data_IF_891912693866
#
_entry.id   IF_891912693866
#
_cell.length_a   1.000
_cell.length_b   1.000
_cell.length_c   1.000
_cell.angle_alpha   90.00
_cell.angle_beta   90.00
_cell.angle_gamma   90.00
#
_symmetry.space_group_name_H-M   'P 1'
#
loop_
_entity.id
_entity.type
_entity.pdbx_description
1 polymer ?
#
# COMPACT_ATOMS: atom_id res chain seq x y z
N UNK A 1 -32.00 -13.54 -30.55
CA UNK A 1 -31.95 -14.13 -29.60
C UNK A 1 -30.67 -13.72 -28.47
N UNK A 2 -30.95 -13.20 -27.10
CA UNK A 2 -29.34 -12.93 -26.88
C UNK A 2 -29.05 -14.01 -26.21
N UNK A 3 -27.30 -14.27 -25.93
CA UNK A 3 -26.90 -14.86 -25.59
C UNK A 3 -26.44 -14.35 -24.74
N UNK A 4 -26.91 -14.16 -23.45
CA UNK A 4 -26.25 -13.85 -22.05
C UNK A 4 -25.05 -14.25 -22.05
N UNK A 5 -24.16 -13.80 -21.94
CA UNK A 5 -22.68 -13.98 -21.05
C UNK A 5 -23.30 -14.18 -20.04
N UNK A 6 -22.78 -15.35 -19.23
CA UNK A 6 -22.40 -16.00 -17.93
C UNK A 6 -21.42 -14.87 -17.37
N UNK A 7 -21.56 -13.93 -16.51
CA UNK A 7 -20.21 -12.91 -15.89
C UNK A 7 -19.89 -13.72 -15.01
N UNK A 8 -19.11 -14.75 -15.30
CA UNK A 8 -18.47 -15.63 -14.04
C UNK A 8 -17.75 -14.41 -12.83
N UNK A 9 -18.51 -14.76 -11.76
CA UNK A 9 -18.10 -14.08 -10.46
C UNK A 9 -16.50 -13.59 -10.18
N UNK A 10 -15.57 -12.96 -10.63
CA UNK A 10 -14.28 -12.57 -10.84
C UNK A 10 -13.67 -13.22 -9.76
N UNK A 11 -13.15 -13.81 -9.08
CA UNK A 11 -12.12 -14.00 -8.03
C UNK A 11 -11.51 -12.55 -7.50
N UNK A 12 -11.97 -11.91 -6.18
CA UNK A 12 -10.76 -11.10 -5.32
C UNK A 12 -9.62 -11.80 -5.48
N UNK A 13 -8.49 -10.92 -5.24
CA UNK A 13 -7.04 -11.96 -5.25
C UNK A 13 -7.38 -11.66 -3.27
N UNK A 14 -7.95 -12.36 -2.58
CA UNK A 14 -8.61 -12.14 -1.22
C UNK A 14 -6.75 -12.11 -0.58
N UNK A 15 -6.72 -11.31 0.75
CA UNK A 15 -5.74 -11.48 1.58
C UNK A 15 -4.89 -12.64 2.23
N UNK A 16 -4.39 -13.50 1.75
CA UNK A 16 -3.97 -14.81 2.35
C UNK A 16 -4.66 -15.12 3.80
N UNK A 17 -4.27 -16.01 3.87
CA UNK A 17 -5.00 -16.48 5.53
C UNK A 17 -3.90 -17.09 6.16
N UNK A 18 -2.66 -17.60 5.70
CA UNK A 18 -1.79 -17.94 5.82
C UNK A 18 -0.44 -16.81 5.88
N UNK A 19 0.81 -16.26 6.74
CA UNK A 19 1.20 -15.43 6.07
C UNK A 19 2.21 -15.59 5.13
N UNK A 20 3.01 -14.68 4.26
CA UNK A 20 3.89 -14.62 3.13
C UNK A 20 5.25 -14.49 3.37
N UNK A 21 5.36 -13.88 5.03
CA UNK A 21 6.40 -13.99 5.29
C UNK A 21 5.97 -13.90 6.79
N UNK A 22 7.10 -14.58 7.72
CA UNK A 22 6.94 -14.46 9.14
C UNK A 22 8.70 -14.05 9.58
N UNK A 23 8.41 -12.61 10.50
CA UNK A 23 10.43 -12.66 10.88
C UNK A 23 9.90 -12.69 12.83
N UNK A 24 10.81 -13.25 13.17
CA UNK A 24 10.67 -13.43 14.55
C UNK A 24 12.09 -12.86 15.18
N UNK A 25 12.28 -12.32 16.14
CA UNK A 25 13.38 -12.11 17.33
C UNK A 25 13.27 -11.18 18.24
N UNK A 26 13.90 -9.96 18.77
CA UNK A 26 13.35 -9.07 18.95
C UNK A 26 13.87 -7.62 18.28
N UNK A 27 12.53 -7.55 18.18
CA UNK A 27 11.97 -6.80 16.79
C UNK A 27 10.87 -6.44 16.86
N UNK A 28 10.81 -5.45 16.52
CA UNK A 28 9.90 -4.15 16.20
C UNK A 28 9.59 -3.63 14.65
N UNK A 29 8.67 -3.39 14.55
CA UNK A 29 8.82 -2.41 13.11
C UNK A 29 7.99 -1.22 12.91
N UNK A 30 8.36 -0.09 11.89
CA UNK A 30 8.52 1.04 11.51
C UNK A 30 7.59 0.92 10.14
N UNK A 31 6.29 1.26 10.26
CA UNK A 31 5.38 1.86 8.58
C UNK A 31 5.32 2.76 8.77
N UNK A 32 5.74 3.45 7.20
CA UNK A 32 5.43 4.55 6.47
C UNK A 32 5.50 4.57 5.21
N UNK A 33 4.80 5.74 4.46
CA UNK A 33 3.86 5.93 3.31
C UNK A 33 3.50 7.10 3.13
N UNK A 34 3.36 7.46 1.70
CA UNK A 34 2.78 8.43 0.53
C UNK A 34 1.79 8.18 -0.42
N UNK A 35 1.02 8.69 -0.66
CA UNK A 35 0.01 8.80 -1.92
C UNK A 35 0.89 10.09 -2.95
N UNK A 36 0.66 9.47 -4.25
CA UNK A 36 1.00 10.02 -5.47
C UNK A 36 -0.18 11.19 -5.41
N UNK A 37 -0.88 11.65 -4.70
CA UNK A 37 -2.31 12.94 -5.20
C UNK A 37 -0.95 13.98 -4.57
N UNK A 38 -1.71 14.74 -5.18
CA UNK A 38 -1.02 16.69 -5.10
C UNK A 38 -1.58 17.21 -3.54
N UNK A 39 -3.06 17.06 -2.84
CA UNK A 39 -2.95 17.65 -2.04
C UNK A 39 -3.84 16.17 -0.72
N UNK A 40 -3.46 16.35 0.37
CA UNK A 40 -4.20 15.28 1.34
C UNK A 40 -5.47 15.97 1.74
N UNK A 41 -6.46 15.42 1.26
CA UNK A 41 -7.79 16.23 1.29
C UNK A 41 -7.83 16.46 -0.10
N UNK A 42 -9.14 16.14 -0.67
CA UNK A 42 -9.91 17.08 -1.66
C UNK A 42 -11.05 17.68 -1.51
N UNK A 43 -11.74 18.52 -2.32
CA UNK A 43 -12.91 18.82 -2.36
C UNK A 43 -13.58 19.11 -3.41
N UNK A 44 -12.90 18.65 -4.87
CA UNK A 44 -13.43 18.92 -5.58
C UNK A 44 -13.37 17.36 -6.67
N UNK A 45 -14.22 17.51 -7.30
CA UNK A 45 -14.93 16.27 -8.75
C UNK A 45 -13.29 15.86 -9.62
N UNK A 46 -12.15 16.77 -9.04
CA UNK A 46 -11.16 15.97 -9.96
C UNK A 46 -9.91 15.42 -9.13
N UNK A 47 -9.75 14.17 -9.89
CA UNK A 47 -8.41 13.06 -9.39
C UNK A 47 -7.45 14.06 -9.69
N UNK A 48 -6.71 14.48 -8.64
CA UNK A 48 -5.31 15.19 -8.90
C UNK A 48 -3.68 14.67 -8.27
N UNK A 49 -3.10 14.12 -9.54
CA UNK A 49 -1.77 13.55 -9.12
C UNK A 49 -0.54 14.02 -9.50
N UNK A 50 0.46 14.20 -8.77
CA UNK A 50 1.98 14.32 -8.94
C UNK A 50 2.35 13.81 -10.60
N UNK A 51 3.66 14.37 -11.18
CA UNK A 51 3.86 13.34 -11.83
C UNK A 51 5.75 13.61 -11.93
N UNK A 52 6.29 12.74 -12.39
CA UNK A 52 8.24 12.40 -11.98
C UNK A 52 8.22 13.59 -12.13
N UNK A 53 8.27 14.86 -13.20
CA UNK A 53 8.98 16.00 -13.02
C UNK A 53 8.76 16.94 -12.34
N UNK A 54 7.71 17.01 -11.45
CA UNK A 54 7.31 17.75 -10.31
C UNK A 54 5.93 18.53 -10.97
N UNK A 55 5.38 18.10 -12.21
CA UNK A 55 3.94 19.24 -12.31
C UNK A 55 3.01 18.07 -12.30
N UNK A 56 1.38 18.20 -12.48
CA UNK A 56 0.45 18.03 -11.59
C UNK A 56 -0.17 17.48 -13.01
N UNK A 57 -0.85 16.01 -13.05
CA UNK A 57 -2.03 15.46 -14.01
C UNK A 57 -3.42 16.07 -13.26
N UNK A 58 -4.49 16.20 -13.61
CA UNK A 58 -6.02 16.48 -13.05
C UNK A 58 -6.53 15.75 -14.29
N UNK A 59 -7.53 14.02 -13.64
CA UNK A 59 -8.35 13.55 -14.15
C UNK A 59 -9.86 13.65 -13.65
N UNK A 60 -10.70 14.10 -14.36
CA UNK A 60 -12.26 13.99 -14.47
C UNK A 60 -13.07 12.93 -15.34
N UNK A 61 -14.35 12.60 -15.05
CA UNK A 61 -15.20 11.73 -15.91
C UNK A 61 -15.63 12.32 -17.10
N UNK A 62 -15.11 13.83 -17.49
CA UNK A 62 -15.69 14.58 -18.84
C UNK A 62 -13.74 14.80 -19.58
N UNK A 63 -12.55 14.24 -18.82
CA UNK A 63 -11.54 14.10 -19.26
C UNK A 63 -10.88 12.72 -18.92
N UNK A 64 -11.39 11.89 -19.27
CA UNK A 64 -10.76 10.28 -19.22
C UNK A 64 -9.75 9.88 -19.41
N UNK A 65 -8.47 10.66 -19.72
CA UNK A 65 -7.16 10.60 -20.02
C UNK A 65 -6.59 9.09 -19.21
N UNK A 66 -6.63 8.08 -20.36
CA UNK A 66 -5.47 6.90 -20.28
C UNK A 66 -4.94 6.28 -19.31
N UNK A 67 -4.00 5.98 -18.92
CA UNK A 67 -2.72 5.11 -18.46
C UNK A 67 -2.30 6.55 -17.76
N UNK A 68 -1.75 7.24 -16.55
CA UNK A 68 -0.44 8.25 -16.28
C UNK A 68 0.83 7.64 -15.32
N UNK A 69 1.98 7.86 -15.74
CA UNK A 69 2.98 7.67 -14.98
C UNK A 69 2.98 8.70 -13.67
N UNK A 70 2.70 8.25 -12.16
CA UNK A 70 2.36 8.99 -11.24
C UNK A 70 3.84 9.16 -10.63
N UNK A 71 4.43 10.02 -9.70
CA UNK A 71 5.81 10.17 -9.12
C UNK A 71 5.29 11.49 -8.04
N UNK A 72 6.52 11.17 -7.53
CA UNK A 72 6.87 12.44 -6.21
C UNK A 72 5.94 11.83 -5.18
N UNK A 73 5.30 10.87 -5.05
CA UNK A 73 4.95 10.19 -3.82
C UNK A 73 6.26 10.56 -2.55
N UNK A 74 6.55 12.01 -2.29
CA UNK A 74 7.37 11.67 -0.90
C UNK A 74 7.45 11.73 0.19
N UNK A 75 7.98 10.70 0.79
CA UNK A 75 8.13 11.09 2.52
C UNK A 75 9.55 11.52 2.94
N UNK A 76 9.32 12.74 3.45
CA UNK A 76 10.91 13.54 3.30
C UNK A 76 11.11 12.82 5.49
N UNK A 77 12.16 12.76 5.58
CA UNK A 77 12.94 12.53 7.35
C UNK A 77 11.79 13.25 8.29
N UNK A 78 12.00 14.83 8.09
CA UNK A 78 11.48 15.29 9.06
C UNK A 78 9.65 15.29 8.93
N UNK A 79 9.20 14.74 8.40
CA UNK A 79 7.78 14.24 8.67
C UNK A 79 7.58 13.14 9.13
N UNK A 80 8.04 12.49 9.49
CA UNK A 80 8.05 11.05 10.25
C UNK A 80 8.22 11.36 11.61
N UNK A 81 7.35 10.69 12.63
CA UNK A 81 7.36 10.68 14.06
C UNK A 81 8.32 9.56 14.50
N UNK A 82 8.81 9.40 15.88
CA UNK A 82 9.42 8.32 16.21
C UNK A 82 9.22 6.84 15.99
N UNK A 83 7.68 6.67 15.75
CA UNK A 83 7.36 5.41 15.54
C UNK A 83 7.53 4.46 14.07
N UNK A 84 7.96 6.24 13.13
CA UNK A 84 7.90 5.91 12.29
C UNK A 84 9.48 5.56 11.60
N UNK A 85 10.45 5.73 12.62
CA UNK A 85 11.89 5.69 12.02
C UNK A 85 12.37 4.79 12.89
N UNK A 86 13.77 3.90 12.43
CA UNK A 86 14.51 2.92 12.92
C UNK A 86 15.50 3.45 14.32
N UNK A 87 15.13 3.17 15.31
CA UNK A 87 15.96 3.35 16.65
C UNK A 87 17.69 2.99 16.08
N UNK A 88 18.82 3.83 17.04
CA UNK A 88 19.92 3.96 16.23
C UNK A 88 20.49 2.84 17.42
N UNK A 89 21.14 1.73 16.70
CA UNK A 89 21.98 0.71 16.78
C UNK A 89 21.14 -0.26 16.49
N UNK A 90 19.68 -0.56 16.04
CA UNK A 90 19.07 -1.45 15.51
C UNK A 90 19.64 -1.82 14.23
N UNK A 91 19.33 -2.88 13.70
CA UNK A 91 19.29 -3.93 12.55
C UNK A 91 18.30 -3.98 11.62
N UNK A 92 18.38 -3.48 10.74
CA UNK A 92 17.22 -4.04 9.63
C UNK A 92 17.46 -5.40 9.45
N UNK A 93 15.73 -6.25 9.53
CA UNK A 93 15.84 -7.87 9.46
C UNK A 93 15.55 -7.29 8.13
N UNK A 94 14.70 -7.00 7.88
CA UNK A 94 13.65 -6.83 6.17
C UNK A 94 13.18 -5.29 6.08
N UNK A 95 12.49 -5.49 4.64
CA UNK A 95 12.45 -4.38 4.37
C UNK A 95 10.92 -4.38 3.08
N UNK A 96 10.11 -4.06 3.41
CA UNK A 96 8.66 -4.60 2.07
C UNK A 96 8.19 -3.51 1.75
N UNK A 97 8.37 -3.08 0.64
CA UNK A 97 7.93 -2.28 -0.31
C UNK A 97 6.47 -2.68 -0.89
N UNK A 98 5.40 -1.81 -0.42
CA UNK A 98 3.62 -2.41 -0.79
C UNK A 98 3.42 -1.28 -1.99
N UNK A 99 3.04 -1.40 -2.97
CA UNK A 99 1.76 -0.06 -3.31
C UNK A 99 1.15 -0.59 -4.14
N UNK A 100 0.06 0.24 -4.52
CA UNK A 100 -1.36 -0.54 -4.89
C UNK A 100 -1.81 1.23 -5.58
N UNK A 101 -2.58 0.53 -6.73
CA UNK A 101 -2.98 1.87 -7.84
C UNK A 101 -4.21 0.92 -8.33
N UNK A 102 -4.94 2.65 -8.88
CA UNK A 102 -6.03 1.49 -9.99
C UNK A 102 -5.39 1.39 -11.36
N UNK A 103 -6.59 0.32 -12.06
CA UNK A 103 -5.36 -0.19 -12.98
C UNK A 103 -6.79 0.12 -14.00
N UNK A 104 -6.33 0.04 -15.71
CA UNK A 104 -7.28 -0.19 -16.86
C UNK A 104 -7.40 -1.79 -16.67
N UNK A 105 -6.49 -2.71 -16.25
CA UNK A 105 -6.90 -3.87 -16.70
C UNK A 105 -6.64 -5.14 -15.25
N UNK A 106 -6.55 -6.13 -15.37
CA UNK A 106 -6.16 -6.63 -14.36
C UNK A 106 -4.78 -7.12 -13.91
N UNK A 107 -4.08 -6.44 -15.02
CA UNK A 107 -2.54 -6.60 -14.50
C UNK A 107 -1.96 -5.29 -13.92
N UNK A 108 -1.30 -5.66 -12.87
CA UNK A 108 -0.93 -4.39 -11.69
C UNK A 108 0.36 -4.01 -12.47
N UNK A 109 1.09 -2.89 -11.89
CA UNK A 109 2.01 -2.42 -12.67
C UNK A 109 3.26 -3.05 -11.55
N UNK A 110 3.92 -4.05 -11.84
CA UNK A 110 4.87 -4.68 -11.52
C UNK A 110 6.30 -3.98 -11.12
N UNK A 111 6.05 -2.53 -11.65
CA UNK A 111 7.54 -1.64 -11.56
C UNK A 111 7.28 -0.42 -11.02
N UNK A 112 8.25 0.18 -10.22
CA UNK A 112 8.08 1.15 -9.53
C UNK A 112 9.65 1.84 -9.53
N UNK A 113 10.04 3.06 -9.21
CA UNK A 113 11.04 3.28 -9.04
C UNK A 113 11.38 4.29 -7.10
N UNK A 114 12.77 3.39 -6.63
CA UNK A 114 12.63 3.91 -5.50
C UNK A 114 13.37 4.77 -5.45
N UNK A 115 13.83 5.95 -4.85
CA UNK A 115 14.29 6.92 -4.55
C UNK A 115 14.88 6.47 -2.82
N UNK A 116 15.86 6.54 -2.38
CA UNK A 116 16.39 6.27 -0.84
C UNK A 116 17.16 7.41 -0.66
N UNK A 117 17.15 8.23 -0.04
CA UNK A 117 18.24 9.86 0.01
C UNK A 117 18.15 9.75 -1.54
N UNK A 118 19.37 9.89 -1.96
CA UNK A 118 19.91 10.35 -3.53
C UNK A 118 19.72 9.28 -4.33
N UNK A 119 19.69 8.04 -3.24
CA UNK A 119 19.91 6.61 -4.62
C UNK A 119 18.79 6.13 -5.31
N UNK A 120 18.32 6.21 -6.68
CA UNK A 120 17.58 6.17 -7.21
C UNK A 120 17.66 4.42 -7.67
N UNK A 121 16.79 3.63 -7.66
CA UNK A 121 16.50 2.23 -8.05
C UNK A 121 15.21 1.69 -8.48
N UNK A 122 15.11 1.31 -9.70
CA UNK A 122 13.97 0.12 -10.09
C UNK A 122 14.14 -0.67 -9.75
N UNK A 123 12.77 -1.10 -8.96
CA UNK A 123 12.09 -2.16 -8.07
C UNK A 123 11.14 -3.00 -8.94
N UNK A 124 11.23 -3.91 -9.21
CA UNK A 124 10.54 -5.02 -9.29
C UNK A 124 9.87 -5.75 -8.24
N UNK A 125 8.55 -6.01 -8.51
CA UNK A 125 7.31 -6.84 -7.68
C UNK A 125 8.02 -7.96 -7.44
N UNK A 126 8.28 -8.90 -6.26
CA UNK A 126 7.70 -9.81 -6.44
C UNK A 126 6.54 -10.74 -6.03
N UNK A 127 5.65 -9.99 -5.95
CA UNK A 127 4.13 -10.68 -5.99
C UNK A 127 3.36 -9.66 -6.66
N UNK A 128 2.65 -9.79 -7.49
CA UNK A 128 1.35 -8.81 -7.69
C UNK A 128 0.06 -9.30 -7.40
N UNK A 129 -0.98 -8.42 -7.47
CA UNK A 129 -2.23 -8.87 -7.24
C UNK A 129 -3.71 -8.06 -8.02
N UNK A 130 -4.55 -8.16 -8.61
CA UNK A 130 -5.49 -7.65 -9.23
C UNK A 130 -6.80 -8.07 -8.65
N UNK A 131 -7.55 -6.86 -8.72
CA UNK A 131 -9.13 -7.40 -8.20
C UNK A 131 -9.89 -6.21 -8.96
N UNK A 132 -11.02 -6.76 -9.41
CA UNK A 132 -12.12 -6.04 -10.35
C UNK A 132 -13.03 -5.64 -9.71
N UNK A 133 -13.89 -4.21 -10.07
CA UNK A 133 -14.69 -3.44 -9.94
C UNK A 133 -16.03 -2.84 -10.64
N UNK A 134 -16.98 -3.50 -10.89
CA UNK A 134 -17.69 -3.31 -12.11
C UNK A 134 -16.95 -2.65 -13.57
N UNK A 135 -15.88 -3.29 -14.04
CA UNK A 135 -15.18 -3.14 -14.82
C UNK A 135 -13.97 -2.06 -15.11
N UNK A 136 -14.00 -1.52 -14.15
CA UNK A 136 -12.71 -0.87 -13.15
C UNK A 136 -11.66 -1.65 -12.52
N UNK A 137 -10.10 -1.58 -12.27
CA UNK A 137 -9.69 -3.18 -11.96
C UNK A 137 -8.79 -1.84 -10.84
N UNK A 138 -8.38 -2.69 -9.58
CA UNK A 138 -7.36 -2.04 -8.72
C UNK A 138 -6.34 -3.26 -8.38
N UNK A 139 -4.95 -2.73 -7.96
CA UNK A 139 -3.86 -3.50 -7.91
C UNK A 139 -3.22 -3.28 -6.78
N UNK A 140 -2.38 -4.17 -6.55
CA UNK A 140 -1.43 -4.27 -5.44
C UNK A 140 -0.07 -5.00 -6.04
N UNK A 141 1.26 -4.91 -5.19
CA UNK A 141 2.42 -5.50 -5.50
C UNK A 141 2.93 -5.00 -4.33
N UNK A 142 4.19 -6.05 -4.13
CA UNK A 142 4.99 -6.55 -3.22
C UNK A 142 6.61 -6.39 -3.58
N UNK A 143 7.46 -5.98 -3.15
CA UNK A 143 9.12 -5.84 -3.49
C UNK A 143 9.85 -5.93 -2.24
N UNK A 144 10.55 -7.01 -1.60
CA UNK A 144 11.32 -6.94 -0.87
C UNK A 144 12.93 -6.12 -1.09
N UNK A 145 12.75 -5.04 -0.71
CA UNK A 145 13.84 -3.96 -0.47
C UNK A 145 14.56 -3.39 0.25
N UNK A 146 14.73 -4.83 1.02
CA UNK A 146 16.00 -4.62 2.21
C UNK A 146 17.29 -3.96 2.05
N UNK A 147 18.07 -4.29 1.03
CA UNK A 147 18.98 -4.12 0.79
C UNK A 147 19.39 -2.49 0.22
N UNK A 148 18.45 -2.06 -0.28
CA UNK A 148 18.47 -0.78 -0.62
C UNK A 148 17.79 0.31 0.90
N UNK A 149 17.56 -0.79 1.84
CA UNK A 149 16.83 0.55 3.06
C UNK A 149 17.94 0.41 3.71
N UNK A 150 18.71 -0.90 4.49
CA UNK A 150 19.80 -1.49 5.09
C UNK A 150 20.81 -0.51 5.61
N UNK A 151 21.11 0.34 4.75
CA UNK A 151 22.21 0.87 4.89
C UNK A 151 21.82 3.00 4.91
N UNK A 152 20.40 3.34 4.95
CA UNK A 152 20.33 4.58 5.26
C UNK A 152 18.65 3.97 5.62
N UNK A 153 18.16 3.01 6.45
CA UNK A 153 16.64 3.13 7.21
C UNK A 153 15.97 4.48 7.23
N UNK A 154 16.71 5.35 7.62
CA UNK A 154 15.63 7.30 8.39
C UNK A 154 16.42 8.32 6.97
N UNK A 155 16.68 7.64 5.36
CA UNK A 155 16.58 8.16 4.98
C UNK A 155 15.12 9.19 4.34
N UNK A 156 15.51 10.37 3.02
CA UNK A 156 14.22 10.39 2.53
C UNK A 156 13.77 9.57 1.92
N UNK A 157 12.38 9.21 1.87
CA UNK A 157 12.09 8.14 0.70
C UNK A 157 11.12 8.68 -0.47
N UNK A 158 11.27 8.44 -1.66
CA UNK A 158 10.17 8.75 -2.81
C UNK A 158 9.87 7.99 -3.73
N UNK A 159 9.06 7.49 -4.01
CA UNK A 159 8.20 6.38 -4.99
C UNK A 159 7.72 7.34 -6.41
N UNK A 160 8.25 6.78 -7.57
CA UNK A 160 8.10 7.34 -8.55
C UNK A 160 8.07 6.23 -9.62
N UNK A 161 7.11 6.80 -11.06
CA UNK A 161 6.72 5.74 -11.83
C UNK A 161 5.95 4.56 -11.76
N UNK A 162 5.00 5.21 -10.97
CA UNK A 162 4.23 4.16 -10.49
C UNK A 162 2.53 4.59 -12.18
N UNK A 163 2.55 3.31 -12.90
CA UNK A 163 1.02 3.89 -13.56
C UNK A 163 -0.31 3.76 -12.80
N UNK A 164 -0.74 4.61 -12.78
CA UNK A 164 -2.69 4.94 -12.51
C UNK A 164 -3.27 4.95 -12.95
N UNK A 165 -4.42 4.68 -13.31
CA UNK A 165 -5.43 4.70 -14.61
C UNK A 165 -6.13 5.69 -14.22
N UNK A 166 -6.67 6.69 -14.71
CA UNK A 166 -7.74 7.86 -14.60
C UNK A 166 -8.43 8.05 -15.83
N UNK A 167 -9.27 7.21 -15.78
CA UNK A 167 -10.48 6.83 -17.21
C UNK A 167 -11.85 7.19 -16.63
N UNK A 168 -12.88 7.21 -17.45
CA UNK A 168 -14.32 7.35 -17.55
C UNK A 168 -15.08 6.17 -16.69
N UNK A 169 -13.91 4.70 -16.53
CA UNK A 169 -14.69 3.91 -16.22
C UNK A 169 -13.99 3.94 -14.44
N UNK A 170 -12.95 4.07 -14.06
CA UNK A 170 -12.43 4.20 -12.62
C UNK A 170 -13.39 5.83 -12.21
N UNK A 171 -13.04 6.88 -13.09
CA UNK A 171 -14.22 7.91 -12.46
C UNK A 171 -16.02 7.57 -11.94
N UNK A 172 -16.46 6.98 -12.91
CA UNK A 172 -17.39 6.42 -12.79
C UNK A 172 -17.94 5.79 -11.29
N UNK A 173 -16.61 5.06 -10.41
CA UNK A 173 -16.88 3.91 -9.41
C UNK A 173 -16.11 4.44 -8.28
N UNK A 174 -15.82 6.31 -8.34
CA UNK A 174 -14.99 6.47 -7.64
C UNK A 174 -13.34 5.79 -7.02
N UNK A 175 -13.05 4.89 -8.18
CA UNK A 175 -12.06 3.96 -7.89
C UNK A 175 -10.38 4.46 -8.20
N UNK A 176 -10.68 5.92 -8.47
CA UNK A 176 -8.99 6.11 -8.68
C UNK A 176 -8.25 6.72 -7.61
N UNK A 177 -7.27 5.45 -7.21
CA UNK A 177 -6.08 5.78 -5.93
C UNK A 177 -4.92 6.16 -6.34
N UNK A 178 -4.02 5.59 -5.37
CA UNK A 178 -2.54 5.42 -5.96
C UNK A 178 -1.60 6.02 -4.31
N UNK A 179 -1.02 4.95 -4.17
CA UNK A 179 0.00 5.06 -2.68
C UNK A 179 0.67 3.90 -2.69
N UNK A 180 1.74 3.94 -1.70
CA UNK A 180 2.59 3.14 -1.67
C UNK A 180 2.78 3.51 -0.11
N UNK A 181 3.44 2.07 0.79
CA UNK A 181 3.78 1.75 1.78
C UNK A 181 5.10 1.00 2.33
N UNK A 182 6.23 1.30 2.82
CA UNK A 182 7.39 0.62 3.23
C UNK A 182 7.23 0.22 4.83
N UNK A 183 7.18 -0.86 5.05
CA UNK A 183 7.61 -1.54 6.51
C UNK A 183 8.80 -2.04 6.73
N UNK A 184 9.41 -1.48 8.00
CA UNK A 184 10.48 -2.27 8.19
C UNK A 184 10.84 -2.87 9.03
N UNK A 185 11.24 -3.94 8.75
CA UNK A 185 11.22 -5.20 10.73
C UNK A 185 12.65 -4.62 10.84
N UNK A 186 12.79 -4.54 12.50
CA UNK A 186 14.14 -4.03 12.65
C UNK A 186 14.25 -4.92 14.08
N UNK A 187 15.41 -5.34 14.37
CA UNK A 187 16.36 -6.47 15.24
C UNK A 187 16.78 -5.17 15.97
N UNK A 188 16.53 -4.58 17.85
CA UNK A 188 17.30 -3.93 18.99
C UNK A 188 17.49 -4.94 20.31
N UNK A 189 18.09 -4.81 20.81
CA UNK A 189 18.76 -5.45 22.24
C UNK A 189 17.67 -5.19 23.38
N UNK A 190 17.04 -3.79 23.24
CA UNK A 190 15.78 -3.30 24.25
C UNK A 190 14.47 -3.81 24.47
N UNK A 191 14.50 -4.66 23.05
CA UNK A 191 13.21 -4.74 22.57
C UNK A 191 12.54 -6.29 23.05
N UNK A 192 11.61 -6.60 22.76
CA UNK A 192 11.07 -8.06 23.34
C UNK A 192 11.05 -8.74 22.69
N UNK A 193 10.84 -10.36 22.67
CA UNK A 193 10.64 -11.22 21.32
C UNK A 193 9.16 -10.97 21.08
N UNK A 194 8.90 -10.80 19.97
CA UNK A 194 8.00 -10.83 18.95
C UNK A 194 8.05 -11.56 17.75
N UNK A 195 6.84 -11.81 17.07
CA UNK A 195 6.40 -12.56 15.63
C UNK A 195 5.95 -11.22 14.96
N UNK A 196 6.32 -10.99 13.75
CA UNK A 196 5.94 -10.04 12.52
C UNK A 196 5.80 -10.91 11.29
N UNK A 197 4.01 -10.99 10.90
CA UNK A 197 3.48 -12.05 9.88
C UNK A 197 3.21 -10.89 8.58
N UNK A 198 3.33 -10.85 7.96
CA UNK A 198 3.00 -10.03 6.63
C UNK A 198 2.20 -11.21 6.18
N UNK A 199 0.55 -10.40 5.92
CA UNK A 199 -0.12 -11.24 5.21
C UNK A 199 -0.71 -10.27 3.71
N UNK A 200 -0.51 -10.87 2.54
CA UNK A 200 -0.87 -9.82 1.43
C UNK A 200 -1.82 -10.35 0.48
N UNK A 201 -2.64 -9.18 -0.46
CA UNK A 201 -3.12 -9.50 -1.35
C UNK A 201 -3.69 -7.60 -1.64
N UNK A 202 -5.33 -8.05 -2.37
CA UNK A 202 -6.05 -6.56 -2.28
C UNK A 202 -7.24 -6.91 -2.19
N UNK A 203 -7.78 -6.14 -1.63
CA UNK A 203 -8.82 -6.19 -1.09
C UNK A 203 -9.66 -4.55 -1.45
N UNK A 204 -10.95 -4.26 -1.68
CA UNK A 204 -11.67 -3.37 -1.95
C UNK A 204 -13.02 -3.19 -1.17
N UNK A 205 -12.93 -2.07 -0.54
CA UNK A 205 -13.72 -1.81 0.38
C UNK A 205 -14.56 -0.03 -0.18
N UNK A 206 -15.80 -0.13 -0.19
CA UNK A 206 -16.33 0.83 -1.44
C UNK A 206 -17.07 0.39 -2.96
N UNK A 207 -16.90 1.79 -3.61
CA UNK A 207 -17.57 1.21 -4.82
C UNK A 207 -19.36 1.48 -4.62
N UNK A 208 -19.99 1.55 -5.61
CA UNK A 208 -20.97 1.68 -6.02
C UNK A 208 -22.31 0.54 -5.66
N UNK A 209 -21.69 -1.28 -5.54
CA UNK A 209 -21.92 -2.08 -4.88
C UNK A 209 -22.07 -2.33 -2.88
N UNK A 210 -21.66 -1.43 -2.56
CA UNK A 210 -22.25 -1.31 -0.89
C UNK A 210 -21.51 -2.22 -0.44
N UNK A 211 -20.08 -2.38 -0.91
CA UNK A 211 -18.77 -3.17 0.09
C UNK A 211 -18.34 -2.46 1.28
N UNK A 212 -19.33 -2.77 2.51
CA UNK A 212 -18.81 -1.96 3.63
C UNK A 212 -18.01 -2.37 4.41
N UNK A 213 -17.72 -3.65 4.76
CA UNK A 213 -16.60 -4.19 4.73
C UNK A 213 -15.78 -5.76 4.13
N UNK A 214 -14.73 -5.83 4.57
CA UNK A 214 -13.67 -6.62 4.27
C UNK A 214 -13.32 -7.57 5.67
N UNK A 215 -13.48 -8.91 5.73
CA UNK A 215 -12.60 -9.45 6.57
C UNK A 215 -11.84 -9.93 5.99
N UNK A 216 -10.40 -10.45 6.60
CA UNK A 216 -9.31 -11.27 6.35
C UNK A 216 -9.27 -12.53 7.49
N UNK A 217 -9.52 -13.80 7.10
CA UNK A 217 -8.96 -14.61 8.41
C UNK A 217 -7.67 -15.29 8.36
N UNK A 218 -7.08 -14.20 9.16
CA UNK A 218 -5.42 -14.58 9.36
C UNK A 218 -4.99 -16.03 10.66
N UNK A 219 -3.92 -16.79 10.24
CA UNK A 219 -3.77 -17.88 11.19
C UNK A 219 -2.15 -17.80 11.43
N UNK A 220 -1.30 -18.55 12.35
CA UNK A 220 -0.46 -18.05 12.52
C UNK A 220 -0.29 -17.23 13.76
N UNK A 221 -0.87 -16.61 14.47
CA UNK A 221 -0.80 -16.20 15.45
C UNK A 221 -0.32 -17.03 16.60
N UNK A 222 0.68 -17.01 17.53
CA UNK A 222 1.48 -17.03 17.79
C UNK A 222 0.96 -16.45 19.54
N UNK A 223 -0.04 -16.60 20.56
CA UNK A 223 0.29 -15.51 21.95
C UNK A 223 0.68 -16.44 22.75
N UNK A 224 1.84 -15.80 23.79
CA UNK A 224 2.43 -16.42 24.55
C UNK A 224 1.27 -16.74 25.62
N UNK A 225 1.81 -17.76 26.02
CA UNK A 225 0.73 -18.57 27.41
C UNK A 225 0.75 -17.66 28.38
N UNK A 226 0.46 -16.10 28.41
CA UNK A 226 0.38 -14.87 29.69
C UNK A 226 -0.62 -14.84 29.95
N UNK A 227 -0.97 -13.85 30.90
CA UNK A 227 -2.35 -13.42 31.73
C UNK A 227 -3.08 -12.92 30.43
N UNK A 228 -4.05 -12.61 30.10
CA UNK A 228 -5.10 -11.73 29.26
C UNK A 228 -4.78 -10.43 29.10
N UNK A 229 -4.36 -9.80 30.07
CA UNK A 229 -3.64 -8.44 30.11
C UNK A 229 -2.59 -8.17 29.07
N UNK A 230 -1.52 -9.71 29.41
CA UNK A 230 -0.23 -9.25 28.33
C UNK A 230 -0.08 -9.71 27.04
N UNK A 231 -1.07 -10.04 26.40
CA UNK A 231 -1.42 -10.61 25.10
C UNK A 231 -2.09 -9.93 24.55
N UNK A 232 -1.02 -9.01 24.04
CA UNK A 232 -1.10 -8.19 22.85
C UNK A 232 -0.81 -8.04 21.71
N UNK A 233 -1.63 -8.40 20.82
CA UNK A 233 -1.56 -8.38 19.49
C UNK A 233 -1.64 -7.15 18.93
N UNK A 234 -1.18 -6.49 17.83
CA UNK A 234 -1.38 -5.75 16.90
C UNK A 234 -1.65 -5.76 15.58
N UNK A 235 -2.47 -4.84 14.62
CA UNK A 235 -2.56 -5.15 13.35
C UNK A 235 -2.27 -3.86 12.43
N UNK A 236 -1.56 -3.53 11.55
CA UNK A 236 -1.81 -2.32 10.46
C UNK A 236 -1.84 -2.86 8.79
N UNK A 237 -2.63 -1.86 8.83
CA UNK A 237 -3.17 -2.15 7.27
C UNK A 237 -2.85 -1.29 6.49
N UNK A 238 -2.88 -1.10 4.92
CA UNK A 238 -2.25 -0.45 4.17
C UNK A 238 -4.07 -0.04 3.69
N UNK A 239 -3.86 1.45 3.38
CA UNK A 239 -5.45 1.96 2.60
C UNK A 239 -5.21 2.55 2.08
N UNK A 240 -5.57 2.60 0.44
CA UNK A 240 -5.22 3.87 -0.19
C UNK A 240 -6.85 4.15 -1.04
N UNK A 241 -7.18 4.83 -0.35
CA UNK A 241 -8.69 5.50 -0.93
C UNK A 241 -8.70 6.48 -1.88
N UNK A 242 -9.43 6.91 -2.83
CA UNK A 242 -10.29 7.49 -4.30
C UNK A 242 -10.49 9.04 -3.60
N UNK A 243 -11.15 8.78 -2.08
CA UNK A 243 -11.95 9.66 -2.04
C UNK A 243 -11.27 11.04 -1.09
N UNK A 244 -11.72 12.10 -1.39
CA UNK A 244 -11.34 13.64 -0.81
C UNK A 244 -11.51 13.77 0.62
N UNK A 245 -12.55 12.98 1.27
CA UNK A 245 -12.73 13.09 2.56
C UNK A 245 -12.20 12.23 3.25
N UNK A 246 -11.34 11.01 2.78
CA UNK A 246 -11.05 9.90 4.13
C UNK A 246 -9.15 10.90 4.41
N UNK A 247 -8.93 10.55 5.55
CA UNK A 247 -7.43 10.59 6.07
C UNK A 247 -6.48 9.79 4.91
N UNK A 248 -5.14 10.14 4.48
CA UNK A 248 -4.69 9.66 3.45
C UNK A 248 -4.52 8.22 3.40
N UNK A 249 -3.40 7.42 2.86
CA UNK A 249 -3.46 6.33 2.89
C UNK A 249 -1.97 6.35 3.83
N UNK A 250 -2.16 6.55 5.27
CA UNK A 250 -1.17 6.29 6.41
C UNK A 250 -1.61 4.29 6.63
N UNK A 251 -0.45 4.34 6.68
CA UNK A 251 -0.86 2.58 7.90
C UNK A 251 -2.07 2.67 8.84
N UNK A 252 -2.97 2.09 8.83
CA UNK A 252 -4.09 2.45 10.30
C UNK A 252 -3.50 1.39 11.03
N UNK A 253 -2.68 2.00 11.80
CA UNK A 253 -2.59 0.45 13.48
C UNK A 253 -3.63 0.70 14.11
N UNK A 254 -4.36 -0.17 14.46
CA UNK A 254 -5.29 -0.70 15.10
C UNK A 254 -4.61 -1.56 16.37
N UNK A 255 -4.53 -1.46 17.44
CA UNK A 255 -4.32 -2.55 18.46
C UNK A 255 -5.54 -3.07 18.97
N UNK A 256 -5.59 -4.36 19.08
CA UNK A 256 -6.41 -5.50 19.53
C UNK A 256 -6.32 -5.84 20.06
#
# INVERSE_FOLDING_TARGET
MCAAGLLAGQAQAAVSSTPNLQVSGRIEYAAMGASFRTTNGNSSTACTFKTPSGGTFTGSSSSAVGQIVAGNATLLDTERNAVQKVPAGATVKTALLYWVASQSTSTMDNLVDLTVGTTRTTVTASRTWSTALQGAYAGGAVADVTNLIRANPNAALRVDNLNVQINGDQCAVNNVHGAWTLYIVYEHAGLSTKTVSFYDGVSLVGGSTGVSTASVNATGFYLPDSSSLDRVAKASVMVADGDPGGTPGRPATRSV
#
